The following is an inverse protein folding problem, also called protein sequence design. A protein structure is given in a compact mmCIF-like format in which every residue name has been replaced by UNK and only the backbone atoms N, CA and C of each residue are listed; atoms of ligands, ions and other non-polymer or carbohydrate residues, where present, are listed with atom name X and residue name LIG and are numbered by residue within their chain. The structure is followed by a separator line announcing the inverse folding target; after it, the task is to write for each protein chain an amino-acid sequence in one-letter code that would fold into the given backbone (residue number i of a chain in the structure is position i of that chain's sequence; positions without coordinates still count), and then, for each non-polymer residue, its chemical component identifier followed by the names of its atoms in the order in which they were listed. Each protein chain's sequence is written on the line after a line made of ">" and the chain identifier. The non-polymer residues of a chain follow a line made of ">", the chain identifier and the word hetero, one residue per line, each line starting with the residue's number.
data_IF_500224383170
#
_entry.id   IF_500224383170
#
_cell.length_a   1.000
_cell.length_b   1.000
_cell.length_c   1.000
_cell.angle_alpha   90.00
_cell.angle_beta   90.00
_cell.angle_gamma   90.00
#
_symmetry.space_group_name_H-M   'P 1'
#
loop_
_entity.id
_entity.type
_entity.pdbx_description
1 polymer ?
#
# COMPACT_ATOMS: atom_id res chain seq x y z
N UNK A 1 27.79 -9.76 16.60
CA UNK A 1 26.85 -9.58 15.36
C UNK A 1 26.12 -8.23 16.11
N UNK A 2 25.99 -7.34 14.80
CA UNK A 2 25.21 -6.13 15.20
C UNK A 2 23.48 -6.33 15.34
N UNK A 3 22.96 -5.75 16.33
CA UNK A 3 21.00 -5.72 16.12
C UNK A 3 20.33 -5.38 15.07
N UNK A 4 21.23 -4.39 14.11
CA UNK A 4 20.52 -4.39 13.10
C UNK A 4 20.46 -5.26 11.87
N UNK A 5 21.16 -6.11 11.99
CA UNK A 5 21.17 -7.53 11.00
C UNK A 5 19.87 -8.52 11.43
N UNK A 6 19.30 -8.33 12.57
CA UNK A 6 17.85 -9.08 12.50
C UNK A 6 16.49 -8.37 11.57
N UNK A 7 16.34 -9.61 10.93
CA UNK A 7 14.58 -8.74 10.29
C UNK A 7 13.87 -8.36 11.27
N UNK A 8 13.52 -8.96 12.31
CA UNK A 8 12.71 -8.19 13.20
C UNK A 8 12.88 -6.64 13.29
N UNK A 9 14.05 -6.32 13.85
CA UNK A 9 14.60 -5.29 13.70
C UNK A 9 15.57 -4.49 12.87
N UNK A 10 15.76 -5.03 11.83
CA UNK A 10 16.07 -3.84 10.73
C UNK A 10 15.29 -2.92 10.14
N UNK A 11 14.12 -3.29 10.11
CA UNK A 11 12.95 -2.55 9.77
C UNK A 11 12.36 -1.33 10.58
N UNK A 12 13.00 -1.40 11.91
CA UNK A 12 12.13 -0.60 13.09
C UNK A 12 13.51 0.33 13.83
N UNK A 13 13.85 1.62 13.02
CA UNK A 13 14.49 2.23 13.87
C UNK A 13 14.13 2.97 14.97
N UNK A 14 13.02 3.03 15.47
CA UNK A 14 12.90 3.33 16.81
C UNK A 14 13.05 2.58 17.98
N UNK A 15 13.46 1.62 17.33
CA UNK A 15 13.20 -0.48 18.37
C UNK A 15 14.52 0.21 18.49
N UNK A 16 15.24 0.45 17.54
CA UNK A 16 17.43 0.28 17.39
C UNK A 16 17.11 1.08 18.50
N UNK A 17 16.99 2.35 18.72
CA UNK A 17 17.10 3.23 19.45
C UNK A 17 17.03 2.84 20.92
N UNK A 18 15.62 2.53 21.47
CA UNK A 18 14.99 2.32 22.50
C UNK A 18 15.92 1.27 23.21
N UNK A 19 16.36 0.39 21.91
CA UNK A 19 17.72 -1.08 22.42
C UNK A 19 19.01 -0.19 23.04
N UNK A 20 19.48 0.59 22.56
CA UNK A 20 20.59 1.37 22.57
C UNK A 20 20.80 2.00 23.90
N UNK A 21 18.98 2.60 24.27
CA UNK A 21 18.80 3.38 25.48
C UNK A 21 19.01 2.53 26.78
N UNK A 22 18.89 1.07 26.30
CA UNK A 22 18.92 0.32 27.36
C UNK A 22 19.98 -0.58 27.64
N UNK A 23 20.97 -0.05 26.89
CA UNK A 23 22.70 -0.34 26.73
C UNK A 23 22.91 -1.46 25.76
N UNK A 24 21.54 -2.19 24.85
CA UNK A 24 21.75 -3.37 24.27
C UNK A 24 21.98 -2.88 22.92
N UNK A 25 23.23 -3.46 22.34
CA UNK A 25 23.85 -3.13 20.90
C UNK A 25 24.25 -4.23 20.24
N UNK A 26 24.40 -5.16 21.13
CA UNK A 26 24.63 -6.77 20.15
C UNK A 26 23.39 -7.74 20.21
N UNK A 27 23.70 -8.58 19.84
CA UNK A 27 22.28 -9.58 19.49
C UNK A 27 22.60 -10.47 20.91
N UNK A 28 23.78 -10.87 21.28
CA UNK A 28 24.12 -11.60 22.31
C UNK A 28 24.19 -10.96 23.50
N UNK A 29 23.42 -9.08 23.41
CA UNK A 29 23.03 -9.08 25.16
C UNK A 29 21.48 -8.86 25.06
N UNK A 30 21.08 -8.93 23.60
CA UNK A 30 19.74 -9.02 23.29
C UNK A 30 18.95 -10.75 23.85
N UNK A 31 19.47 -11.38 23.52
CA UNK A 31 19.53 -12.54 23.74
C UNK A 31 19.79 -13.57 25.10
N UNK A 32 20.46 -12.33 25.99
CA UNK A 32 20.95 -12.40 27.54
C UNK A 32 19.66 -11.65 28.36
N UNK A 33 19.22 -10.57 27.77
CA UNK A 33 18.39 -9.88 28.14
C UNK A 33 17.14 -10.50 29.04
N UNK A 34 16.57 -10.16 30.04
CA UNK A 34 15.47 -9.91 31.05
C UNK A 34 14.21 -10.57 30.20
N UNK A 35 13.69 -11.17 29.95
CA UNK A 35 12.68 -11.74 28.87
C UNK A 35 11.44 -10.87 29.62
N UNK A 36 11.53 -10.96 30.33
CA UNK A 36 10.17 -10.26 31.01
C UNK A 36 9.96 -8.71 31.02
N UNK A 37 11.01 -7.64 31.16
CA UNK A 37 11.23 -6.67 30.46
C UNK A 37 11.17 -6.90 29.24
N UNK A 38 11.73 -7.42 28.34
CA UNK A 38 11.64 -7.44 26.89
C UNK A 38 10.24 -7.12 26.65
N UNK A 39 9.67 -8.17 27.05
CA UNK A 39 7.95 -8.17 26.89
C UNK A 39 7.12 -7.31 27.14
N UNK A 40 7.37 -6.62 28.52
CA UNK A 40 6.81 -5.16 29.06
C UNK A 40 7.21 -4.11 28.27
N UNK A 41 8.25 -4.17 27.69
CA UNK A 41 8.86 -2.72 27.16
C UNK A 41 8.53 -2.91 25.90
N UNK A 42 8.29 -3.87 24.84
CA UNK A 42 8.57 -4.03 23.11
C UNK A 42 7.56 -5.58 22.68
N UNK A 43 7.10 -5.83 23.96
CA UNK A 43 6.08 -6.55 23.38
C UNK A 43 6.26 -7.59 22.84
N UNK A 44 5.52 -9.23 22.86
CA UNK A 44 5.38 -10.63 22.25
C UNK A 44 6.24 -10.50 21.30
N UNK A 45 6.39 -9.69 20.36
CA UNK A 45 7.53 -9.86 19.13
C UNK A 45 8.53 -9.75 19.11
N UNK A 46 9.05 -9.46 20.09
CA UNK A 46 10.26 -8.80 20.34
C UNK A 46 11.10 -9.96 21.50
N UNK A 47 10.06 -10.42 22.11
CA UNK A 47 10.06 -11.50 23.24
C UNK A 47 10.60 -12.85 22.81
N UNK A 48 9.70 -13.29 21.17
CA UNK A 48 9.58 -14.03 20.66
C UNK A 48 11.28 -14.33 19.89
N UNK A 49 11.33 -13.02 19.51
CA UNK A 49 13.12 -13.05 18.77
C UNK A 49 14.03 -13.37 19.80
N UNK A 50 13.96 -13.09 21.03
CA UNK A 50 14.72 -13.57 22.32
C UNK A 50 15.04 -14.71 22.47
N UNK A 51 13.26 -15.92 22.40
CA UNK A 51 13.88 -16.98 22.44
C UNK A 51 14.31 -17.91 21.48
N UNK A 52 13.81 -17.23 19.88
CA UNK A 52 14.42 -17.73 19.15
C UNK A 52 16.28 -17.92 18.97
N UNK A 53 16.50 -16.27 19.49
CA UNK A 53 18.25 -16.55 19.43
C UNK A 53 18.82 -17.49 20.68
N UNK A 54 18.08 -17.87 21.71
CA UNK A 54 17.84 -18.84 22.50
C UNK A 54 17.46 -20.17 22.16
N UNK A 55 17.61 -20.41 20.79
CA UNK A 55 17.01 -21.62 19.96
C UNK A 55 15.44 -22.13 20.40
N UNK A 56 14.47 -21.46 20.90
CA UNK A 56 13.84 -21.74 21.17
C UNK A 56 12.57 -21.32 19.95
N UNK A 57 12.04 -22.43 18.90
CA UNK A 57 11.41 -21.85 17.91
C UNK A 57 10.02 -21.39 18.28
N UNK A 58 9.97 -20.06 17.49
CA UNK A 58 8.87 -19.28 18.51
C UNK A 58 8.04 -18.77 17.28
N UNK A 59 9.02 -18.08 15.77
CA UNK A 59 8.15 -17.69 14.49
C UNK A 59 8.02 -18.92 13.54
N UNK A 60 6.81 -19.60 13.16
CA UNK A 60 6.54 -20.26 12.30
C UNK A 60 6.38 -19.46 11.17
N UNK A 61 6.55 -21.07 9.57
CA UNK A 61 6.95 -20.07 8.49
C UNK A 61 4.86 -20.64 8.26
N UNK A 62 4.09 -20.18 9.16
CA UNK A 62 2.73 -20.42 8.54
C UNK A 62 2.19 -19.83 7.07
N UNK A 63 1.80 -20.28 6.34
CA UNK A 63 1.10 -19.33 5.39
C UNK A 63 0.25 -18.30 5.75
N UNK A 64 0.87 -16.86 5.02
CA UNK A 64 0.11 -16.00 6.03
C UNK A 64 -1.51 -16.09 5.87
N UNK A 65 -2.07 -15.14 6.75
CA UNK A 65 -3.45 -15.29 6.61
C UNK A 65 -4.05 -14.71 5.51
N UNK A 66 -5.23 -14.92 5.43
CA UNK A 66 -5.89 -14.24 4.23
C UNK A 66 -5.81 -13.04 4.52
N UNK A 67 -5.78 -11.96 3.50
CA UNK A 67 -5.26 -10.33 3.06
C UNK A 67 -6.63 -9.98 3.64
N UNK A 68 -6.54 -9.24 4.14
CA UNK A 68 -7.86 -8.51 4.61
C UNK A 68 -7.93 -7.14 4.42
N UNK A 69 -7.10 -6.76 3.15
CA UNK A 69 -7.17 -5.35 2.72
C UNK A 69 -6.19 -5.16 1.50
N UNK A 70 -6.49 -4.77 0.95
CA UNK A 70 -4.89 -4.28 -0.47
C UNK A 70 -5.42 -2.55 -0.52
N UNK A 71 -3.86 -2.49 -0.11
CA UNK A 71 -3.43 -0.81 -0.14
C UNK A 71 -2.58 -0.60 -1.43
N UNK A 72 -3.31 0.48 -2.41
CA UNK A 72 -2.42 1.11 -3.24
C UNK A 72 -1.99 2.93 -2.83
N UNK A 73 -1.19 2.90 -2.31
CA UNK A 73 -0.67 4.38 -1.92
C UNK A 73 0.61 4.90 -2.35
N UNK A 74 0.95 6.20 -2.45
CA UNK A 74 2.33 6.65 -3.08
C UNK A 74 2.61 8.32 -1.98
N UNK A 75 3.47 8.21 -2.43
CA UNK A 75 3.97 9.99 -1.53
C UNK A 75 3.70 10.27 -2.78
N UNK A 76 3.17 11.50 -2.98
CA UNK A 76 3.85 12.59 -4.64
C UNK A 76 4.96 13.01 -4.53
N UNK A 77 6.07 13.06 -5.30
CA UNK A 77 7.37 14.26 -5.87
C UNK A 77 7.17 15.20 -5.32
N UNK A 78 5.92 15.53 -5.93
CA UNK A 78 5.48 17.07 -5.64
C UNK A 78 4.17 17.52 -4.96
N UNK A 79 4.36 17.90 -4.14
CA UNK A 79 2.84 18.60 -3.60
C UNK A 79 1.40 18.52 -4.64
N UNK A 80 0.81 17.84 -4.74
CA UNK A 80 -0.53 17.79 -5.10
C UNK A 80 -1.50 19.03 -4.29
N UNK A 81 -1.89 20.65 -4.91
CA UNK A 81 -2.38 21.45 -5.00
C UNK A 81 -3.77 21.40 -5.54
N UNK A 82 -4.27 20.94 -6.61
CA UNK A 82 -5.45 20.41 -7.20
C UNK A 82 -6.48 19.60 -7.22
N UNK A 83 -7.47 19.83 -7.56
CA UNK A 83 -8.46 18.32 -7.67
C UNK A 83 -8.37 17.39 -8.46
N UNK A 84 -7.99 17.91 -9.56
CA UNK A 84 -7.77 17.46 -10.81
C UNK A 84 -6.76 16.51 -11.02
N UNK A 85 -5.42 16.91 -10.41
CA UNK A 85 -4.26 15.96 -10.00
C UNK A 85 -4.35 15.20 -8.93
N UNK A 86 -5.38 15.14 -7.96
CA UNK A 86 -5.84 14.34 -7.18
C UNK A 86 -6.55 13.29 -7.51
N UNK A 87 -7.29 13.67 -8.22
CA UNK A 87 -8.43 12.71 -8.79
C UNK A 87 -7.76 11.49 -9.58
N UNK A 88 -6.33 12.55 -10.79
CA UNK A 88 -5.72 12.06 -11.73
C UNK A 88 -5.20 10.14 -10.75
N UNK A 89 -4.28 10.68 -9.71
CA UNK A 89 -3.40 9.90 -8.53
C UNK A 89 -4.07 8.78 -8.38
N UNK A 90 -5.42 8.90 -7.37
CA UNK A 90 -6.54 8.69 -7.04
C UNK A 90 -7.01 7.41 -8.30
N UNK A 91 -7.09 7.65 -9.18
CA UNK A 91 -7.46 7.33 -10.60
C UNK A 91 -6.56 5.87 -10.50
N UNK A 92 -5.17 6.37 -10.88
CA UNK A 92 -4.56 5.21 -11.32
C UNK A 92 -3.73 4.02 -9.95
N UNK A 93 -4.26 4.83 -8.82
CA UNK A 93 -4.17 3.90 -7.49
C UNK A 93 -5.11 2.91 -7.30
N UNK A 94 -6.95 3.05 -7.83
CA UNK A 94 -7.74 2.48 -7.98
C UNK A 94 -7.91 1.32 -8.83
N UNK A 95 -7.12 1.29 -10.21
CA UNK A 95 -6.62 0.79 -11.09
C UNK A 95 -5.67 -0.21 -10.88
N UNK A 96 -4.73 0.20 -10.24
CA UNK A 96 -3.75 -0.59 -9.60
C UNK A 96 -4.04 -1.54 -8.58
N UNK A 97 -5.22 -1.04 -7.42
CA UNK A 97 -5.53 -2.10 -6.25
C UNK A 97 -6.71 -2.86 -7.19
N UNK A 98 -7.64 -2.29 -8.02
CA UNK A 98 -8.54 -3.34 -8.39
C UNK A 98 -7.75 -4.65 -9.69
N UNK A 99 -6.95 -4.23 -10.28
CA UNK A 99 -5.63 -5.55 -10.61
C UNK A 99 -4.99 -6.31 -9.74
N UNK A 100 -4.75 -5.52 -8.68
CA UNK A 100 -4.49 -7.22 -7.75
C UNK A 100 -5.47 -7.62 -7.13
N UNK A 101 -6.41 -7.21 -6.53
CA UNK A 101 -7.67 -7.62 -6.06
C UNK A 101 -8.34 -8.82 -6.85
N UNK A 102 -8.39 -8.85 -8.82
CA UNK A 102 -7.98 -9.41 -9.27
C UNK A 102 -7.35 -10.81 -9.75
N UNK A 103 -5.98 -10.30 -9.70
CA UNK A 103 -5.02 -11.56 -9.44
C UNK A 103 -4.92 -11.98 -7.97
N UNK A 104 -5.61 -11.79 -6.88
CA UNK A 104 -5.80 -12.52 -5.80
C UNK A 104 -7.31 -12.93 -6.13
N UNK A 105 -8.01 -13.22 -7.42
CA UNK A 105 -9.37 -13.66 -7.01
C UNK A 105 -10.47 -13.12 -6.50
N UNK A 106 -10.50 -11.80 -5.84
CA UNK A 106 -11.28 -11.41 -4.78
C UNK A 106 -12.25 -10.39 -5.28
N UNK A 107 -13.31 -10.12 -4.43
CA UNK A 107 -14.34 -9.00 -4.74
C UNK A 107 -14.32 -7.92 -3.23
N UNK A 108 -14.32 -6.93 -3.89
CA UNK A 108 -14.09 -5.76 -2.65
C UNK A 108 -15.84 -5.30 -2.61
N UNK A 109 -16.28 -5.26 -1.26
CA UNK A 109 -17.69 -4.04 -1.10
C UNK A 109 -17.35 -2.40 -0.45
N UNK A 110 -16.13 -2.28 0.19
CA UNK A 110 -15.35 -1.63 0.69
C UNK A 110 -14.65 -0.65 0.21
N UNK A 111 -14.59 0.78 -0.33
CA UNK A 111 -13.60 1.42 -0.89
C UNK A 111 -13.47 2.31 -0.20
N UNK A 112 -11.86 2.88 0.08
CA UNK A 112 -11.88 3.54 1.17
C UNK A 112 -10.88 4.72 0.40
N UNK A 113 -10.56 5.95 0.78
CA UNK A 113 -9.57 6.44 0.06
C UNK A 113 -8.74 7.66 1.11
N UNK A 114 -7.43 7.93 1.61
CA UNK A 114 -6.95 8.97 2.21
C UNK A 114 -6.45 9.92 1.76
N UNK A 115 -6.26 10.62 2.37
CA UNK A 115 -5.60 12.05 1.61
C UNK A 115 -4.86 12.45 3.09
N UNK A 116 -3.38 13.15 2.74
CA UNK A 116 -3.09 13.39 4.15
C UNK A 116 -1.46 14.55 3.16
N UNK A 117 -2.15 15.91 3.83
CA UNK A 117 -0.52 17.09 3.79
C UNK A 117 0.91 16.41 4.70
N UNK A 118 1.58 17.02 4.67
CA UNK A 118 3.11 16.51 5.48
C UNK A 118 3.33 17.01 6.94
N UNK A 119 3.27 16.24 8.05
CA UNK A 119 3.58 16.65 9.61
C UNK A 119 4.60 17.58 9.58
N UNK A 120 5.72 17.24 8.54
CA UNK A 120 6.99 17.54 8.72
C UNK A 120 7.17 19.18 8.36
N UNK A 121 5.96 19.79 7.85
CA UNK A 121 5.91 20.82 7.20
C UNK A 121 5.45 21.64 7.78
N UNK A 122 6.05 23.16 7.67
CA UNK A 122 5.16 24.48 8.56
C UNK A 122 4.11 24.58 8.09
N UNK A 123 3.42 24.19 7.35
CA UNK A 123 2.22 24.38 6.46
C UNK A 123 1.36 23.61 7.74
N UNK A 124 -0.19 24.08 7.36
CA UNK A 124 -1.43 23.74 8.01
C UNK A 124 -1.53 21.96 8.08
N UNK A 125 -0.97 20.62 9.09
CA UNK A 125 -1.71 19.86 8.67
C UNK A 125 -3.21 19.34 8.44
N UNK A 126 -3.17 18.54 7.58
CA UNK A 126 -4.82 18.01 7.43
C UNK A 126 -4.16 16.40 6.52
N UNK A 127 -5.00 15.71 7.14
CA UNK A 127 -5.23 14.05 6.83
C UNK A 127 -6.59 13.50 6.74
N UNK A 128 -7.24 13.17 6.13
CA UNK A 128 -8.86 12.84 5.77
C UNK A 128 -8.76 11.45 5.48
N UNK A 129 -9.99 10.54 5.94
CA UNK A 129 -10.32 9.43 5.34
C UNK A 129 -11.79 9.60 4.73
N UNK A 130 -11.94 8.89 4.01
CA UNK A 130 -13.41 8.59 3.51
C UNK A 130 -13.62 7.30 3.09
N UNK A 131 -15.07 6.21 3.52
CA UNK A 131 -15.39 5.19 2.69
C UNK A 131 -16.87 5.09 1.83
N UNK A 132 -16.53 4.15 0.89
CA UNK A 132 -18.13 4.02 0.75
C UNK A 132 -17.76 2.67 0.27
N UNK A 133 -19.36 1.92 1.07
CA UNK A 133 -19.89 0.99 0.85
C UNK A 133 -20.70 0.43 -0.33
N UNK A 134 -20.42 -0.55 -1.57
CA UNK A 134 -20.69 -0.57 -1.82
C UNK A 134 -22.26 -1.89 -1.76
N UNK A 135 -23.01 -1.68 -2.29
CA UNK A 135 -24.47 -2.82 -1.97
C UNK A 135 -23.38 -4.12 -2.75
N UNK A 136 -23.54 -4.26 -4.23
CA UNK A 136 -23.10 -5.52 -4.41
C UNK A 136 -21.28 -5.44 -4.43
N UNK A 137 -20.66 -6.19 -4.27
CA UNK A 137 -19.34 -7.14 -4.17
C UNK A 137 -18.73 -6.78 -5.61
N UNK A 138 -17.67 -6.22 -5.93
CA UNK A 138 -17.25 -5.89 -7.33
C UNK A 138 -15.73 -5.90 -7.61
N UNK A 139 -14.85 -6.28 -8.55
CA UNK A 139 -13.66 -6.40 -8.74
C UNK A 139 -13.75 -5.23 -9.98
N UNK A 140 -14.68 -4.74 -10.46
CA UNK A 140 -14.38 -3.53 -11.90
C UNK A 140 -13.52 -2.31 -11.28
N UNK A 141 -12.92 -2.65 -12.50
CA UNK A 141 -12.41 -1.12 -12.00
C UNK A 141 -12.97 0.42 -12.41
N UNK A 142 -13.87 0.24 -12.74
CA UNK A 142 -14.92 1.62 -13.50
C UNK A 142 -15.68 1.72 -12.00
N UNK A 143 -16.12 0.78 -11.00
CA UNK A 143 -16.77 0.69 -9.96
C UNK A 143 -16.18 1.38 -8.98
N UNK A 144 -14.83 0.65 -8.77
CA UNK A 144 -13.67 1.28 -8.06
C UNK A 144 -13.70 2.80 -7.99
N UNK A 145 -13.27 3.20 -9.00
CA UNK A 145 -12.91 4.33 -9.95
C UNK A 145 -14.01 5.36 -9.41
N UNK A 146 -15.32 4.42 -9.89
CA UNK A 146 -16.32 5.66 -9.36
C UNK A 146 -16.89 6.28 -7.81
N UNK A 147 -16.32 5.23 -7.08
CA UNK A 147 -16.69 5.06 -5.62
C UNK A 147 -14.93 5.93 -4.64
N UNK A 148 -14.07 5.54 -5.17
CA UNK A 148 -13.13 6.24 -5.04
C UNK A 148 -13.15 7.87 -5.39
N UNK A 149 -13.62 8.05 -6.26
CA UNK A 149 -13.61 9.67 -6.38
C UNK A 149 -15.25 10.52 -5.82
N UNK A 150 -16.01 9.41 -5.80
CA UNK A 150 -17.17 9.78 -4.65
C UNK A 150 -16.48 10.50 -3.30
N UNK A 151 -16.19 9.07 -2.92
CA UNK A 151 -15.39 9.19 -1.42
C UNK A 151 -14.17 10.63 -1.15
N UNK A 152 -13.44 10.57 -2.77
CA UNK A 152 -12.71 12.43 -2.47
C UNK A 152 -13.18 13.29 -2.50
N UNK A 153 -14.64 13.56 -2.97
CA UNK A 153 -15.11 14.79 -3.44
C UNK A 153 -15.74 14.93 -1.94
N UNK A 154 -15.79 14.01 -0.79
CA UNK A 154 -16.21 14.16 0.24
C UNK A 154 -15.19 15.21 1.58
N UNK A 155 -13.70 14.63 1.25
CA UNK A 155 -12.56 14.42 1.89
C UNK A 155 -11.65 15.48 1.43
N UNK A 156 -11.70 16.36 0.07
CA UNK A 156 -11.29 17.51 -0.56
C UNK A 156 -11.30 18.56 0.36
N UNK A 157 -10.25 19.40 0.49
CA UNK A 157 -9.81 20.63 0.87
C UNK A 157 -9.37 21.49 -0.02
N UNK A 158 -9.93 22.65 -0.44
CA UNK A 158 -8.55 23.91 -1.10
C UNK A 158 -7.68 24.44 -0.55
N UNK A 159 -6.65 24.73 -0.65
CA UNK A 159 -5.74 25.32 0.11
C UNK A 159 -4.90 24.79 1.01
N UNK A 160 -4.61 23.40 0.62
CA UNK A 160 -3.80 22.10 1.03
C UNK A 160 -3.17 21.70 0.20
N UNK A 161 -1.27 21.40 0.68
CA UNK A 161 -0.55 20.78 -0.23
C UNK A 161 -0.41 19.18 0.28
N UNK A 162 -0.84 18.59 -0.62
CA UNK A 162 -0.87 17.06 -0.20
C UNK A 162 0.10 16.41 -0.33
N UNK A 163 0.53 15.64 0.45
CA UNK A 163 1.92 14.79 0.11
C UNK A 163 1.91 13.51 -0.54
N UNK A 164 0.33 12.91 -0.04
CA UNK A 164 0.24 11.46 0.12
C UNK A 164 -1.00 11.33 -0.07
N UNK A 165 -1.82 10.09 -0.96
CA UNK A 165 -3.26 9.96 -0.64
C UNK A 165 -2.76 8.40 -1.23
N UNK A 166 -4.13 7.51 -1.08
CA UNK A 166 -3.83 6.19 -1.46
C UNK A 166 -5.34 5.43 -1.51
N UNK A 167 -5.78 4.54 -1.96
CA UNK A 167 -7.09 3.91 -1.99
C UNK A 167 -6.86 2.35 -0.68
N UNK A 168 -7.33 1.72 -0.13
CA UNK A 168 -7.61 0.56 0.44
C UNK A 168 -9.15 0.22 -0.09
N UNK A 169 -8.64 -1.14 -0.66
CA UNK A 169 -9.88 -2.17 -0.49
C UNK A 169 -10.06 -2.80 0.60
N UNK A 170 -11.56 -2.89 1.18
CA UNK A 170 -11.86 -3.88 2.15
C UNK A 170 -12.64 -4.53 2.69
N UNK A 171 -13.59 -5.63 2.97
CA UNK A 171 -14.47 -6.33 3.01
C UNK A 171 -14.40 -7.26 1.54
N UNK A 172 -13.68 -8.09 1.62
CA UNK A 172 -13.66 -9.02 0.87
C UNK A 172 -14.06 -10.38 0.34
N UNK A 173 -14.57 -10.79 -0.49
CA UNK A 173 -15.40 -11.91 -0.40
C UNK A 173 -15.00 -12.65 -1.54
N UNK A 174 -15.31 -13.72 -1.95
CA UNK A 174 -14.96 -14.38 -3.18
C UNK A 174 -15.65 -14.83 -4.18
N UNK A 175 -17.32 -14.67 -4.18
CA UNK A 175 -18.23 -13.89 -5.16
C UNK A 175 -18.63 -12.78 -4.61
N UNK A 176 -19.70 -11.82 -6.04
CA UNK A 176 -20.18 -10.51 -5.86
C UNK A 176 -21.34 -10.78 -5.17
N UNK A 177 -22.10 -11.73 -4.48
CA UNK A 177 -23.03 -12.00 -3.95
C UNK A 177 -24.54 -12.11 -4.65
N UNK A 178 -25.30 -12.41 -4.13
CA UNK A 178 -26.76 -12.53 -4.47
C UNK A 178 -27.48 -10.86 -5.29
N UNK A 179 -27.59 -10.81 -6.10
CA UNK A 179 -28.25 -9.55 -6.95
C UNK A 179 -29.53 -9.28 -6.21
N UNK A 180 -30.06 -8.24 -6.14
CA UNK A 180 -31.44 -8.15 -5.11
C UNK A 180 -32.09 -7.90 -6.42
N UNK A 181 -33.20 -8.50 -6.70
CA UNK A 181 -34.46 -8.46 -7.94
C UNK A 181 -34.77 -7.30 -7.98
N UNK A 182 -34.46 -5.76 -7.23
CA UNK A 182 -35.02 -4.54 -7.17
C UNK A 182 -33.53 -3.65 -6.96
N UNK A 183 -32.54 -4.20 -7.07
CA UNK A 183 -31.38 -3.69 -7.59
C UNK A 183 -31.11 -2.66 -8.76
N UNK A 184 -30.86 -1.32 -8.17
CA UNK A 184 -30.62 -0.21 -9.61
C UNK A 184 -29.50 -0.08 -9.88
N UNK A 185 -28.33 -0.86 -9.52
CA UNK A 185 -27.79 -1.01 -10.31
C UNK A 185 -26.70 -2.41 -10.73
N UNK A 186 -27.66 -3.28 -11.33
CA UNK A 186 -26.65 -4.45 -11.48
C UNK A 186 -25.51 -4.45 -11.99
N UNK A 187 -24.88 -5.49 -12.18
CA UNK A 187 -23.16 -5.56 -12.55
C UNK A 187 -23.60 -5.52 -13.99
N UNK A 188 -22.50 -4.30 -14.23
CA UNK A 188 -21.82 -4.32 -15.82
C UNK A 188 -22.07 -5.28 -16.58
N UNK A 189 -23.00 -5.54 -17.50
CA UNK A 189 -22.66 -6.71 -19.03
C UNK A 189 -21.05 -6.63 -19.32
N UNK A 190 -20.63 -8.26 -18.96
CA UNK A 190 -19.50 -8.56 -19.57
C UNK A 190 -18.08 -7.58 -18.70
N UNK A 191 -18.72 -7.45 -17.47
CA UNK A 191 -17.48 -6.86 -16.97
C UNK A 191 -16.20 -7.55 -17.11
N UNK A 192 -16.38 -8.54 -16.26
CA UNK A 192 -15.37 -10.14 -16.03
C UNK A 192 -14.40 -10.27 -17.45
N UNK A 193 -15.48 -10.64 -18.76
CA UNK A 193 -14.73 -10.40 -19.83
C UNK A 193 -13.65 -9.16 -20.13
N UNK A 194 -14.49 -8.24 -19.81
CA UNK A 194 -13.31 -6.96 -20.19
C UNK A 194 -12.66 -6.55 -19.39
N UNK A 195 -12.42 -6.72 -17.95
CA UNK A 195 -11.72 -6.47 -17.03
C UNK A 195 -10.77 -7.46 -17.17
N UNK A 196 -10.66 -8.89 -17.51
CA UNK A 196 -9.91 -9.84 -17.97
C UNK A 196 -9.05 -9.50 -19.38
N UNK A 197 -9.77 -9.10 -20.44
CA UNK A 197 -8.79 -8.32 -21.68
C UNK A 197 -8.05 -7.65 -21.36
N UNK A 198 -8.42 -6.19 -20.58
CA UNK A 198 -7.48 -5.29 -19.74
C UNK A 198 -6.42 -5.30 -19.12
N UNK A 199 -6.47 -6.75 -18.15
CA UNK A 199 -5.71 -6.63 -17.55
C UNK A 199 -4.25 -7.92 -18.11
N UNK A 200 -4.95 -8.48 -19.30
CA UNK A 200 -4.14 -9.53 -20.16
C UNK A 200 -3.36 -8.97 -20.81
N UNK A 201 -4.20 -7.67 -21.66
CA UNK A 201 -3.43 -6.51 -22.30
C UNK A 201 -2.02 -5.90 -21.50
N UNK A 202 -2.48 -5.37 -20.54
CA UNK A 202 -1.08 -4.60 -19.54
C UNK A 202 -0.18 -5.69 -19.08
N UNK A 203 -0.18 -6.87 -18.78
CA UNK A 203 0.25 -8.31 -18.65
C UNK A 203 1.50 -8.46 -19.87
N UNK A 204 0.89 -8.54 -21.05
CA UNK A 204 1.56 -9.34 -22.31
C UNK A 204 2.84 -8.14 -22.69
N UNK A 205 2.29 -7.08 -22.15
CA UNK A 205 3.62 -5.94 -22.45
C UNK A 205 3.13 -5.03 -24.15
N UNK A 206 2.15 -5.79 -25.09
CA UNK A 206 1.48 -5.14 -26.38
C UNK A 206 1.09 -3.65 -26.10
N UNK A 207 0.60 -3.47 -25.26
CA UNK A 207 0.22 -1.94 -24.97
C UNK A 207 0.17 -1.42 -23.41
N UNK A 208 0.19 -0.40 -23.28
CA UNK A 208 -0.29 0.03 -21.85
C UNK A 208 -2.28 0.79 -22.13
N UNK A 209 -2.74 -0.06 -21.65
CA UNK A 209 -4.51 0.58 -21.31
C UNK A 209 -4.26 0.93 -20.03
N UNK A 210 -4.81 2.26 -19.99
CA UNK A 210 -5.66 2.96 -18.78
C UNK A 210 -6.95 3.53 -18.99
N UNK A 211 -7.48 4.33 -17.83
CA UNK A 211 -8.30 5.14 -17.73
C UNK A 211 -8.49 6.46 -18.36
N UNK A 212 -9.13 7.04 -18.46
CA UNK A 212 -8.68 8.02 -19.40
C UNK A 212 -8.63 9.38 -17.77
N UNK A 213 -9.64 9.05 -16.69
CA UNK A 213 -9.66 9.31 -15.31
C UNK A 213 -7.85 9.90 -14.77
N UNK A 214 -7.09 8.47 -15.36
CA UNK A 214 -5.73 8.94 -14.64
C UNK A 214 -4.64 10.28 -15.32
N UNK A 215 -4.91 10.73 -16.54
CA UNK A 215 -4.79 11.42 -17.16
C UNK A 215 -3.07 11.39 -18.04
N UNK A 216 -2.70 11.96 -19.01
CA UNK A 216 -1.30 11.61 -19.66
C UNK A 216 -0.79 11.96 -19.02
N UNK A 217 -0.63 13.97 -19.02
CA UNK A 217 0.87 14.01 -18.14
C UNK A 217 0.60 13.69 -16.95
N UNK A 218 1.83 13.58 -16.14
CA UNK A 218 1.47 13.30 -14.55
C UNK A 218 2.72 14.34 -13.21
N UNK A 219 2.73 15.66 -13.39
CA UNK A 219 3.63 16.21 -12.48
C UNK A 219 3.56 16.01 -10.91
N UNK A 220 2.89 14.87 -10.99
CA UNK A 220 2.74 14.61 -9.50
C UNK A 220 3.47 13.15 -9.21
N UNK A 221 4.15 12.60 -10.28
CA UNK A 221 4.45 11.16 -10.31
C UNK A 221 5.71 11.03 -9.27
N UNK A 222 5.77 10.25 -8.53
CA UNK A 222 7.06 9.89 -7.14
C UNK A 222 8.52 9.92 -7.81
N UNK A 223 9.25 10.83 -6.90
CA UNK A 223 10.45 11.08 -7.16
C UNK A 223 11.10 9.62 -7.15
N UNK A 224 11.94 9.28 -8.16
CA UNK A 224 13.04 8.51 -8.23
C UNK A 224 14.39 8.52 -8.53
N UNK A 225 14.70 9.76 -7.69
CA UNK A 225 16.42 10.43 -8.27
C UNK A 225 17.25 9.18 -7.19
N UNK A 226 16.77 8.98 -5.96
CA UNK A 226 16.94 7.97 -5.20
C UNK A 226 16.94 6.79 -5.24
N UNK A 227 17.09 6.43 -6.24
CA UNK A 227 16.63 4.87 -6.35
C UNK A 227 18.13 4.14 -6.71
N UNK A 228 18.52 2.84 -6.14
CA UNK A 228 19.97 2.48 -6.19
C UNK A 228 19.54 2.03 -7.80
N UNK A 229 20.65 1.84 -8.40
CA UNK A 229 20.46 1.24 -9.98
C UNK A 229 20.88 -0.03 -9.96
N UNK A 230 19.87 -0.36 -11.01
CA UNK A 230 19.14 -1.87 -10.97
C UNK A 230 20.46 -2.77 -11.70
N UNK A 231 21.57 -2.87 -11.10
CA UNK A 231 22.73 -3.47 -11.64
C UNK A 231 21.82 -5.04 -12.19
N UNK A 232 21.35 -5.62 -11.87
CA UNK A 232 20.65 -7.01 -12.18
C UNK A 232 19.51 -7.04 -13.23
N UNK A 233 18.99 -5.49 -13.87
CA UNK A 233 17.71 -6.19 -14.55
C UNK A 233 17.59 -4.68 -15.50
N UNK A 234 18.78 -3.94 -15.40
CA UNK A 234 18.84 -2.98 -16.32
C UNK A 234 20.14 -2.43 -16.95
N UNK A 235 20.56 -3.09 -18.13
CA UNK A 235 22.08 -2.85 -18.56
C UNK A 235 22.55 -1.50 -18.82
N UNK A 236 21.54 -0.87 -18.91
CA UNK A 236 22.34 1.03 -18.65
C UNK A 236 22.60 1.57 -17.03
N UNK A 237 22.33 0.67 -16.19
CA UNK A 237 23.08 0.50 -14.68
C UNK A 237 23.69 0.00 -13.71
N UNK A 238 24.13 -0.67 -15.14
CA UNK A 238 25.69 -1.51 -15.02
C UNK A 238 26.92 -0.47 -14.70
N UNK A 239 27.59 -0.82 -13.88
CA UNK A 239 29.24 -0.08 -13.33
C UNK A 239 29.91 0.48 -14.61
N UNK A 240 30.19 1.57 -14.71
CA UNK A 240 30.78 1.70 -16.68
C UNK A 240 32.40 1.73 -15.77
N UNK A 241 33.04 0.83 -16.36
CA UNK A 241 34.62 1.22 -15.61
C UNK A 241 35.27 2.35 -16.80
N UNK A 242 35.85 3.11 -15.87
CA UNK A 242 36.68 3.95 -16.79
C UNK A 242 38.23 3.82 -17.12
N UNK A 243 38.25 3.62 -18.28
CA UNK A 243 40.13 3.72 -17.99
C UNK A 243 40.83 4.55 -18.30
#
# INVERSE_FOLDING_TARGET
>A
MHLVYLPAIKTKRQLSIKLKTLGIETVLQLADANLQLIKKTFGVVTERTVRELNGTPCISIDPLPAKQQIISSRSFGERVTTLQDMRQAVCQYAERAAEKLRQERQYCRQVSIFIRTSPYATEPFYGNNAHQTLMLATQDTRDIVAASMRALDHIWRDGYRYQKAGIILNDFCSRPGQIDMFDEQPPRANSEQLMSVIDRINKEGIGKVWFAGQGIDKGWKMKREMLSPAYTTRWGDLPKVQL
#
